data_IF_839854850567
#
_entry.id   IF_839854850567
#
_cell.length_a   1.000
_cell.length_b   1.000
_cell.length_c   1.000
_cell.angle_alpha   90.00
_cell.angle_beta   90.00
_cell.angle_gamma   90.00
#
_symmetry.space_group_name_H-M   'P 1'
#
loop_
_entity.id
_entity.type
_entity.pdbx_description
1 polymer ?
#
# COMPACT_ATOMS: atom_id res chain seq x y z
N UNK A 1 -17.93 0.30 34.85
CA UNK A 1 -16.79 1.15 34.23
C UNK A 1 -17.31 2.50 33.81
N UNK A 2 -17.10 3.50 34.73
CA UNK A 2 -17.45 4.93 34.05
C UNK A 2 -16.78 5.65 32.93
N UNK A 3 -17.29 5.82 32.48
CA UNK A 3 -16.78 6.36 31.19
C UNK A 3 -17.08 8.18 31.02
N UNK A 4 -16.18 8.85 31.42
CA UNK A 4 -16.11 9.79 31.28
C UNK A 4 -16.02 10.91 30.29
N UNK A 5 -16.77 10.52 29.33
CA UNK A 5 -16.66 11.72 28.28
C UNK A 5 -16.26 12.95 28.00
N UNK A 6 -15.44 13.69 27.10
CA UNK A 6 -14.78 14.88 27.52
C UNK A 6 -15.32 15.48 26.77
N UNK A 7 -16.36 16.32 27.96
CA UNK A 7 -17.03 17.73 27.03
C UNK A 7 -16.25 18.66 25.94
N UNK A 8 -16.03 19.03 24.94
CA UNK A 8 -15.50 20.24 23.96
C UNK A 8 -16.38 20.54 23.52
N UNK A 9 -17.00 21.84 23.65
CA UNK A 9 -18.18 22.48 23.28
C UNK A 9 -19.23 22.52 22.88
N UNK A 10 -20.33 22.49 23.79
CA UNK A 10 -21.29 23.23 24.54
C UNK A 10 -21.26 24.32 25.54
N UNK A 11 -21.24 25.77 25.19
CA UNK A 11 -21.29 26.90 26.19
C UNK A 11 -22.14 26.92 26.44
N UNK A 12 -22.51 27.18 27.94
CA UNK A 12 -23.71 27.39 29.10
C UNK A 12 -25.04 27.21 28.84
N UNK A 13 -25.33 26.73 30.22
CA UNK A 13 -26.93 26.90 30.66
C UNK A 13 -27.81 25.88 30.40
N UNK A 14 -27.43 24.59 30.84
CA UNK A 14 -29.05 23.95 31.43
C UNK A 14 -28.66 22.57 31.90
N UNK A 15 -29.00 22.25 33.06
CA UNK A 15 -29.04 20.74 34.05
C UNK A 15 -30.31 20.28 32.81
N UNK A 16 -29.64 19.36 32.23
CA UNK A 16 -30.48 18.33 31.40
C UNK A 16 -30.98 17.67 31.88
N UNK A 17 -32.02 17.77 32.71
CA UNK A 17 -32.84 16.41 33.45
C UNK A 17 -32.90 14.95 31.67
N UNK A 18 -31.95 14.40 32.06
CA UNK A 18 -31.95 13.35 30.74
C UNK A 18 -32.99 12.21 31.08
N UNK A 19 -34.29 12.31 30.69
CA UNK A 19 -35.35 11.69 30.95
C UNK A 19 -35.02 10.52 30.46
N UNK A 20 -35.45 9.13 31.45
CA UNK A 20 -35.22 7.66 30.86
C UNK A 20 -35.21 7.42 28.95
N UNK A 21 -36.67 8.45 28.72
CA UNK A 21 -36.91 8.28 26.92
C UNK A 21 -36.01 8.71 26.46
N UNK A 22 -35.23 9.61 26.66
CA UNK A 22 -33.91 10.14 26.11
C UNK A 22 -32.48 9.29 25.98
N UNK A 23 -32.90 9.01 27.24
CA UNK A 23 -31.36 7.54 27.40
C UNK A 23 -31.59 6.03 26.85
N UNK A 24 -32.82 5.61 26.51
CA UNK A 24 -33.31 4.53 25.90
C UNK A 24 -33.08 4.66 24.31
N UNK A 25 -33.65 5.88 24.20
CA UNK A 25 -33.78 6.46 22.69
C UNK A 25 -32.56 6.05 22.15
N UNK A 26 -31.56 6.70 22.96
CA UNK A 26 -29.96 6.93 22.63
C UNK A 26 -29.47 6.02 22.84
N UNK A 27 -29.35 4.64 23.37
CA UNK A 27 -29.46 3.38 23.78
C UNK A 27 -29.36 2.34 22.27
N UNK A 28 -31.29 3.01 22.11
CA UNK A 28 -31.87 2.26 21.09
C UNK A 28 -30.58 2.54 19.53
N UNK A 29 -30.16 3.98 19.37
CA UNK A 29 -30.08 4.28 18.35
C UNK A 29 -28.86 3.87 18.35
N UNK A 30 -27.25 3.50 19.09
CA UNK A 30 -25.96 2.98 19.88
C UNK A 30 -26.53 1.06 18.68
N UNK A 31 -27.41 0.32 19.08
CA UNK A 31 -27.67 -0.97 18.96
C UNK A 31 -27.96 -0.55 17.41
N UNK A 32 -28.51 0.40 17.22
CA UNK A 32 -28.82 0.24 15.44
C UNK A 32 -27.91 0.46 14.74
N UNK A 33 -26.70 1.28 15.39
CA UNK A 33 -25.23 1.86 14.74
C UNK A 33 -24.60 0.16 14.76
N UNK A 34 -24.21 -0.34 15.73
CA UNK A 34 -23.89 -1.53 15.37
C UNK A 34 -24.67 -3.16 14.85
N UNK A 35 -25.77 -3.15 14.87
CA UNK A 35 -26.12 -3.89 13.79
C UNK A 35 -25.57 -3.58 11.91
N UNK A 36 -26.39 -2.07 12.26
CA UNK A 36 -25.64 -1.15 10.47
C UNK A 36 -24.57 -1.30 10.20
N UNK A 37 -23.14 -1.40 11.02
CA UNK A 37 -22.34 -1.61 10.62
C UNK A 37 -21.88 -3.04 10.48
N UNK A 38 -22.40 -4.07 11.57
CA UNK A 38 -22.09 -5.43 10.92
C UNK A 38 -23.06 -5.95 9.65
N UNK A 39 -23.77 -5.32 9.11
CA UNK A 39 -24.67 -5.69 8.21
C UNK A 39 -23.36 -5.08 6.68
N UNK A 40 -23.31 -4.15 6.77
CA UNK A 40 -22.09 -3.45 5.90
C UNK A 40 -21.17 -4.70 5.70
N UNK A 41 -20.47 -4.79 6.51
CA UNK A 41 -18.86 -5.56 6.62
C UNK A 41 -19.83 -7.43 5.92
N UNK A 42 -20.95 -7.67 5.97
CA UNK A 42 -21.17 -8.76 5.85
C UNK A 42 -21.65 -8.70 4.39
N UNK A 43 -22.03 -7.23 3.63
CA UNK A 43 -22.32 -7.00 2.73
C UNK A 43 -21.17 -6.90 1.43
N UNK A 44 -20.16 -6.34 2.15
CA UNK A 44 -18.69 -6.35 1.74
C UNK A 44 -17.80 -7.96 1.73
N UNK A 45 -18.12 -8.72 2.59
CA UNK A 45 -17.72 -10.00 2.32
C UNK A 45 -18.52 -10.99 0.98
N UNK A 46 -20.18 -10.81 1.17
CA UNK A 46 -20.58 -11.53 0.20
C UNK A 46 -19.86 -10.58 -1.64
N UNK A 47 -19.80 -9.23 -1.43
CA UNK A 47 -19.59 -8.79 -2.51
C UNK A 47 -17.93 -9.04 -2.87
N UNK A 48 -17.14 -9.58 -1.98
CA UNK A 48 -15.83 -10.00 -2.48
C UNK A 48 -15.46 -11.77 -2.93
N UNK A 49 -16.52 -12.19 -2.23
CA UNK A 49 -16.85 -13.12 -2.83
C UNK A 49 -17.42 -13.66 -4.03
N UNK A 50 -18.26 -12.84 -4.56
CA UNK A 50 -19.03 -12.28 -6.20
C UNK A 50 -17.38 -12.27 -6.74
N UNK A 51 -17.09 -11.54 -6.46
CA UNK A 51 -16.27 -10.24 -6.90
C UNK A 51 -14.91 -11.66 -7.46
N UNK A 52 -14.60 -12.52 -6.66
CA UNK A 52 -13.83 -13.61 -6.85
C UNK A 52 -14.33 -14.81 -8.09
N UNK A 53 -14.99 -15.06 -7.50
CA UNK A 53 -15.92 -16.21 -8.36
C UNK A 53 -16.03 -16.04 -9.68
N UNK A 54 -16.68 -14.52 -9.96
CA UNK A 54 -16.49 -13.90 -11.45
C UNK A 54 -15.48 -14.39 -12.26
N UNK A 55 -14.43 -13.62 -11.23
CA UNK A 55 -13.10 -13.67 -12.05
C UNK A 55 -12.26 -14.59 -12.45
N UNK A 56 -12.38 -15.56 -11.80
CA UNK A 56 -11.15 -17.04 -11.48
C UNK A 56 -12.01 -18.17 -12.85
N UNK A 57 -13.73 -17.68 -12.68
CA UNK A 57 -14.78 -18.34 -13.67
C UNK A 57 -14.67 -17.61 -15.38
N UNK A 58 -13.67 -16.23 -15.03
CA UNK A 58 -13.94 -15.44 -16.55
C UNK A 58 -15.81 -15.20 -16.68
N UNK A 59 -16.38 -15.09 -15.69
CA UNK A 59 -17.92 -14.86 -16.24
C UNK A 59 -18.23 -13.44 -16.39
N UNK A 60 -17.51 -12.20 -16.44
CA UNK A 60 -17.30 -11.28 -16.78
C UNK A 60 -17.34 -11.60 -18.51
N UNK A 61 -17.02 -12.44 -19.40
CA UNK A 61 -16.71 -13.05 -20.85
C UNK A 61 -18.64 -13.19 -21.26
N UNK A 62 -19.43 -13.59 -20.22
CA UNK A 62 -20.49 -13.90 -20.72
C UNK A 62 -21.21 -12.39 -21.01
N UNK A 63 -20.93 -11.22 -20.42
CA UNK A 63 -21.14 -9.90 -20.79
C UNK A 63 -20.73 -8.82 -22.07
N UNK A 64 -19.73 -10.01 -22.70
CA UNK A 64 -18.32 -9.22 -23.47
C UNK A 64 -17.33 -8.38 -23.21
N UNK A 65 -17.12 -8.33 -22.04
CA UNK A 65 -15.76 -8.12 -21.34
C UNK A 65 -14.74 -8.70 -21.59
N UNK A 66 -13.99 -7.71 -22.15
CA UNK A 66 -12.20 -8.14 -22.71
C UNK A 66 -11.39 -8.52 -21.25
N UNK A 67 -11.59 -7.83 -20.37
CA UNK A 67 -11.33 -7.73 -18.93
C UNK A 67 -12.20 -7.79 -17.79
N UNK A 68 -11.55 -8.48 -16.69
CA UNK A 68 -12.34 -8.28 -15.56
C UNK A 68 -12.27 -6.86 -14.97
N UNK A 69 -11.45 -6.34 -15.08
CA UNK A 69 -11.27 -4.74 -14.74
C UNK A 69 -11.94 -4.07 -16.00
N UNK A 70 -12.29 -4.02 -16.86
CA UNK A 70 -13.06 -3.40 -17.63
C UNK A 70 -14.75 -3.62 -17.13
N UNK A 71 -15.15 -5.00 -16.70
CA UNK A 71 -16.47 -5.32 -16.05
C UNK A 71 -16.52 -4.71 -14.50
N UNK A 72 -15.28 -4.43 -13.91
CA UNK A 72 -15.76 -4.22 -12.39
C UNK A 72 -16.04 -2.60 -12.19
N UNK A 73 -15.75 -1.97 -13.52
CA UNK A 73 -15.85 -0.44 -13.38
C UNK A 73 -17.66 0.18 -13.44
N UNK A 74 -18.38 -1.04 -14.16
CA UNK A 74 -19.67 -0.60 -14.46
C UNK A 74 -20.53 -0.60 -13.08
N UNK A 75 -19.66 -1.37 -12.06
CA UNK A 75 -20.72 -1.74 -10.75
C UNK A 75 -20.31 -0.25 -9.69
N UNK A 76 -19.41 0.63 -10.09
CA UNK A 76 -18.84 1.56 -9.29
C UNK A 76 -18.11 1.01 -8.46
N UNK A 77 -17.56 0.24 -8.91
CA UNK A 77 -16.37 -0.16 -7.60
C UNK A 77 -14.64 0.45 -8.08
N UNK A 78 -14.06 1.17 -7.33
CA UNK A 78 -13.28 1.65 -7.50
C UNK A 78 -11.54 0.56 -7.44
N UNK A 79 -11.18 0.94 -8.45
CA UNK A 79 -10.03 -0.30 -8.78
C UNK A 79 -9.25 -0.69 -7.97
N UNK A 80 -8.50 0.40 -6.90
CA UNK A 80 -7.77 0.02 -5.88
C UNK A 80 -8.92 -1.03 -4.88
N UNK A 81 -9.94 -0.59 -4.51
CA UNK A 81 -11.15 -1.28 -3.99
C UNK A 81 -10.93 -2.77 -4.34
N UNK A 82 -11.59 -3.13 -5.72
CA UNK A 82 -11.62 -4.71 -6.56
C UNK A 82 -10.37 -5.27 -5.81
N UNK A 83 -9.30 -4.53 -6.04
CA UNK A 83 -7.69 -5.18 -5.72
C UNK A 83 -8.24 -5.65 -4.46
N UNK A 84 -8.07 -5.02 -3.40
CA UNK A 84 -8.33 -5.20 -1.57
C UNK A 84 -9.21 -6.06 -1.84
N UNK A 85 -10.29 -6.36 -2.59
CA UNK A 85 -11.20 -7.18 -2.18
C UNK A 85 -10.61 -8.27 -2.50
N UNK A 86 -10.56 -8.73 -3.69
CA UNK A 86 -9.49 -9.72 -4.55
C UNK A 86 -8.55 -10.04 -3.52
N UNK A 87 -7.90 -9.21 -3.15
CA UNK A 87 -6.64 -9.91 -2.13
C UNK A 87 -7.66 -10.74 -0.79
N UNK A 88 -8.14 -9.97 -0.23
CA UNK A 88 -8.76 -10.72 0.82
C UNK A 88 -9.34 -11.82 0.42
N UNK A 89 -10.60 -11.79 -0.32
CA UNK A 89 -10.60 -13.37 -0.81
C UNK A 89 -9.79 -14.60 -0.92
N UNK A 90 -9.02 -14.11 -1.83
CA UNK A 90 -7.74 -14.85 -1.41
C UNK A 90 -6.94 -15.56 -0.79
N UNK A 91 -6.65 -14.54 0.36
CA UNK A 91 -6.49 -15.12 1.99
C UNK A 91 -7.16 -15.49 2.55
N UNK A 92 -8.70 -15.10 2.68
CA UNK A 92 -9.86 -16.09 2.79
C UNK A 92 -9.55 -17.67 2.69
N UNK A 93 -9.13 -18.15 1.26
CA UNK A 93 -9.20 -19.31 0.50
C UNK A 93 -7.91 -20.16 0.82
N UNK A 94 -6.74 -19.33 0.93
CA UNK A 94 -5.54 -19.22 1.50
C UNK A 94 -5.32 -19.96 2.92
N UNK A 95 -6.74 -19.73 3.70
CA UNK A 95 -6.77 -19.62 5.17
C UNK A 95 -5.65 -19.22 6.03
N UNK A 96 -5.24 -17.90 5.77
CA UNK A 96 -4.34 -17.27 5.74
C UNK A 96 -4.92 -16.02 6.83
N UNK A 97 -6.38 -15.97 6.64
CA UNK A 97 -7.33 -15.44 7.12
C UNK A 97 -8.93 -15.74 7.73
N UNK A 98 -9.52 -15.98 8.44
CA UNK A 98 -10.56 -16.30 8.81
C UNK A 98 -11.64 -15.31 8.21
N UNK A 99 -12.94 -15.58 7.84
CA UNK A 99 -13.77 -14.76 7.50
C UNK A 99 -14.28 -13.94 8.63
N UNK A 100 -14.85 -14.55 10.01
CA UNK A 100 -14.52 -14.39 11.54
C UNK A 100 -14.01 -13.12 11.80
N UNK A 101 -12.85 -13.21 11.46
CA UNK A 101 -11.90 -12.27 11.58
C UNK A 101 -12.16 -10.61 10.77
N UNK A 102 -12.30 -11.24 9.87
CA UNK A 102 -12.99 -9.69 8.65
C UNK A 102 -14.21 -9.58 9.40
N UNK A 103 -15.04 -9.84 9.90
CA UNK A 103 -16.43 -9.78 10.32
C UNK A 103 -16.29 -8.80 11.62
N UNK A 104 -15.65 -9.57 12.65
CA UNK A 104 -15.36 -8.37 13.67
C UNK A 104 -14.22 -7.14 13.76
N UNK A 105 -13.39 -7.26 13.05
CA UNK A 105 -12.37 -6.19 12.74
C UNK A 105 -12.26 -5.59 11.35
N UNK A 106 -13.34 -5.75 10.67
CA UNK A 106 -13.38 -4.88 9.11
C UNK A 106 -12.49 -5.26 7.88
N UNK A 107 -12.42 -3.99 7.08
CA UNK A 107 -11.64 -4.74 5.83
C UNK A 107 -10.31 -4.12 5.98
N UNK A 108 -10.38 -2.64 6.66
CA UNK A 108 -9.10 -1.69 7.19
C UNK A 108 -8.42 -2.35 7.71
N UNK A 109 -7.92 -3.15 8.84
CA UNK A 109 -7.62 -3.71 9.75
C UNK A 109 -7.24 -4.81 9.28
N UNK A 110 -8.15 -5.87 8.61
CA UNK A 110 -7.70 -7.25 7.73
C UNK A 110 -6.75 -6.83 6.57
N UNK A 111 -6.38 -5.50 5.76
CA UNK A 111 -6.05 -4.94 4.94
C UNK A 111 -4.08 -5.18 5.58
N UNK A 112 -4.18 -4.45 6.88
CA UNK A 112 -3.38 -4.00 7.67
C UNK A 112 -2.36 -5.22 8.22
N UNK A 113 -3.06 -5.86 8.67
CA UNK A 113 -2.82 -7.89 9.40
C UNK A 113 -2.23 -8.27 7.83
N UNK A 114 -2.54 -8.48 6.76
CA UNK A 114 -2.26 -9.09 5.77
C UNK A 114 -0.78 -8.40 4.79
N UNK A 115 -0.78 -6.74 4.98
CA UNK A 115 0.09 -6.23 4.67
C UNK A 115 1.57 -6.83 5.88
N UNK A 116 1.50 -6.47 6.97
CA UNK A 116 2.33 -6.79 7.51
C UNK A 116 2.61 -8.30 7.61
N UNK A 117 1.93 -9.32 7.41
CA UNK A 117 2.34 -10.80 7.54
C UNK A 117 3.08 -10.87 6.32
N UNK A 118 2.61 -10.73 4.93
CA UNK A 118 3.58 -10.25 3.55
C UNK A 118 4.95 -9.47 3.88
N UNK A 119 5.01 -8.80 4.55
CA UNK A 119 5.99 -7.89 5.13
C UNK A 119 7.71 -9.41 6.18
N UNK A 120 7.02 -10.33 6.54
CA UNK A 120 7.83 -11.08 7.01
C UNK A 120 8.68 -12.33 6.01
N UNK A 121 7.97 -12.09 5.10
CA UNK A 121 8.95 -11.93 3.27
C UNK A 121 9.39 -11.22 2.98
N UNK A 122 10.36 -10.52 3.63
CA UNK A 122 11.28 -9.45 3.41
C UNK A 122 11.20 -9.45 1.82
N UNK A 123 10.32 -8.12 1.18
CA UNK A 123 10.57 -7.85 0.16
C UNK A 123 11.90 -7.16 -0.24
N UNK A 124 12.78 -8.00 -0.04
CA UNK A 124 14.03 -7.34 -0.50
C UNK A 124 14.07 -6.43 -1.82
N UNK A 125 13.66 -5.23 -1.53
CA UNK A 125 13.85 -3.81 -1.98
C UNK A 125 14.82 -4.34 -3.28
N UNK A 126 14.34 -3.98 -4.12
CA UNK A 126 14.70 -4.24 -5.83
C UNK A 126 15.80 -2.77 -5.50
N UNK A 127 15.90 -1.92 -4.07
CA UNK A 127 17.37 -1.02 -4.17
C UNK A 127 18.65 -1.82 -4.35
N UNK A 128 19.03 -1.46 -5.11
CA UNK A 128 20.70 -2.11 -4.42
C UNK A 128 20.95 -1.68 -3.63
N UNK A 129 21.90 -2.56 -2.46
CA UNK A 129 22.29 -2.16 -1.59
C UNK A 129 22.69 -1.15 -1.75
N UNK A 130 23.98 -0.49 -2.76
CA UNK A 130 25.07 0.38 -3.29
C UNK A 130 23.95 1.57 -3.95
N UNK A 131 23.92 2.81 -3.39
CA UNK A 131 23.32 3.84 -4.51
C UNK A 131 23.78 3.93 -5.52
N UNK A 132 23.42 4.15 -6.54
CA UNK A 132 23.98 4.73 -7.71
C UNK A 132 24.51 6.06 -7.69
N UNK A 133 26.06 5.52 -7.99
CA UNK A 133 26.78 6.76 -8.32
C UNK A 133 26.22 7.73 -9.26
N UNK A 134 26.15 9.21 -9.54
CA UNK A 134 25.39 10.03 -10.72
C UNK A 134 26.74 10.96 -10.81
N UNK A 135 27.11 11.22 -12.02
CA UNK A 135 28.50 11.88 -12.75
C UNK A 135 27.71 12.89 -13.57
N UNK A 136 28.32 14.22 -13.20
CA UNK A 136 28.08 15.68 -14.37
C UNK A 136 28.92 15.44 -15.32
N UNK A 137 29.24 15.09 -16.50
CA UNK A 137 30.29 14.89 -17.40
C UNK A 137 30.21 16.15 -17.90
N UNK A 138 31.31 17.07 -18.76
CA UNK A 138 31.29 18.01 -18.95
C UNK A 138 30.97 18.43 -20.85
N UNK A 139 31.37 17.15 -21.19
CA UNK A 139 31.31 17.09 -22.83
C UNK A 139 30.37 15.86 -23.06
N UNK A 140 29.82 15.74 -23.94
CA UNK A 140 28.43 15.36 -23.81
C UNK A 140 28.59 13.74 -25.23
N UNK A 141 29.77 13.40 -25.71
CA UNK A 141 30.09 13.19 -26.21
C UNK A 141 31.12 11.85 -25.38
N UNK A 142 31.68 12.08 -24.46
CA UNK A 142 31.93 11.47 -22.85
C UNK A 142 31.04 10.68 -22.39
N UNK A 143 29.74 11.73 -22.09
CA UNK A 143 28.55 11.30 -21.11
C UNK A 143 27.82 10.08 -22.59
N UNK A 144 27.47 10.12 -23.62
CA UNK A 144 27.05 9.23 -24.44
C UNK A 144 28.13 7.52 -24.53
N UNK A 145 29.16 7.83 -24.57
CA UNK A 145 29.83 6.76 -24.33
C UNK A 145 29.79 5.65 -22.85
N UNK A 146 30.06 6.52 -22.08
CA UNK A 146 29.81 5.70 -20.16
C UNK A 146 28.58 5.48 -20.35
N UNK A 147 27.52 6.09 -21.01
CA UNK A 147 26.00 5.67 -20.75
C UNK A 147 25.68 4.38 -21.45
N UNK A 148 26.07 4.68 -23.06
CA UNK A 148 26.22 2.96 -23.79
C UNK A 148 27.03 2.01 -23.26
N UNK A 149 28.01 2.00 -22.16
CA UNK A 149 28.70 0.99 -21.99
C UNK A 149 28.89 0.91 -20.40
N UNK A 150 27.57 1.06 -19.87
CA UNK A 150 27.20 1.16 -18.32
C UNK A 150 28.28 0.02 -17.75
N UNK A 151 28.26 -1.14 -18.20
CA UNK A 151 28.63 -2.38 -17.47
C UNK A 151 30.18 -2.17 -17.76
N UNK A 152 30.61 -1.67 -19.09
CA UNK A 152 32.47 -1.56 -19.00
C UNK A 152 32.92 -0.21 -18.18
N UNK A 153 32.17 1.10 -17.98
CA UNK A 153 32.33 1.48 -17.34
C UNK A 153 32.52 1.16 -15.75
N UNK A 154 31.54 0.49 -15.30
CA UNK A 154 32.32 -0.15 -13.65
C UNK A 154 33.01 -1.07 -13.57
N UNK A 155 33.15 -2.23 -14.58
CA UNK A 155 34.48 -2.62 -14.58
C UNK A 155 35.35 -2.19 -14.29
N UNK A 156 35.30 -0.68 -15.46
CA UNK A 156 36.87 -0.26 -15.26
C UNK A 156 36.99 0.84 -14.08
N UNK A 157 35.96 1.52 -13.75
CA UNK A 157 36.78 2.11 -12.15
C UNK A 157 36.79 1.31 -11.27
N UNK A 158 36.57 -0.15 -10.84
CA UNK A 158 36.80 -1.12 -10.13
C UNK A 158 38.10 -1.52 -10.12
N UNK A 159 38.57 -1.90 -11.99
CA UNK A 159 40.07 -2.54 -12.43
C UNK A 159 40.96 -0.83 -12.01
N UNK A 160 40.52 0.46 -12.06
CA UNK A 160 41.54 1.58 -11.64
C UNK A 160 41.89 1.50 -10.04
N UNK A 161 40.48 1.18 -9.44
CA UNK A 161 40.99 1.04 -8.08
C UNK A 161 41.30 0.61 -7.66
N UNK A 162 41.73 -0.90 -8.05
CA UNK A 162 42.38 -1.93 -7.46
C UNK A 162 44.25 -2.04 -8.14
N UNK A 163 43.76 -1.48 -9.35
CA UNK A 163 45.15 -2.02 -9.98
C UNK A 163 45.68 -0.50 -10.44
N UNK A 164 45.25 0.32 -10.87
CA UNK A 164 45.33 1.73 -11.05
C UNK A 164 45.42 2.76 -10.46
N UNK A 165 46.55 2.61 -8.77
CA UNK A 165 46.23 3.49 -8.15
C UNK A 165 47.56 4.93 -8.17
N UNK A 166 48.12 4.53 -9.09
CA UNK A 166 49.01 5.42 -9.26
C UNK A 166 48.56 6.90 -10.33
N UNK A 167 47.69 5.94 -11.42
CA UNK A 167 47.04 6.23 -12.26
C UNK A 167 45.70 7.86 -11.43
N UNK A 168 45.17 7.24 -10.43
CA UNK A 168 44.14 7.95 -9.75
C UNK A 168 44.73 9.51 -9.15
N UNK A 169 45.82 8.78 -8.38
CA UNK A 169 46.93 10.00 -7.90
C UNK A 169 47.19 11.02 -8.88
N UNK A 170 47.73 10.46 -9.92
CA UNK A 170 48.23 11.90 -10.78
C UNK A 170 47.01 12.21 -11.22
N UNK A 171 45.73 11.98 -11.91
CA UNK A 171 45.12 12.50 -12.21
C UNK A 171 44.42 13.56 -11.11
N UNK A 172 44.14 12.78 -9.77
CA UNK A 172 43.92 13.67 -8.07
C UNK A 172 45.00 15.14 -8.37
N UNK A 173 46.31 14.99 -8.69
CA UNK A 173 47.11 15.86 -8.37
C UNK A 173 46.98 17.10 -9.73
N UNK A 174 46.44 16.59 -10.65
CA UNK A 174 46.29 17.41 -12.08
C UNK A 174 45.03 18.26 -11.84
N UNK A 175 44.19 17.51 -11.01
CA UNK A 175 42.44 17.84 -10.57
C UNK A 175 42.46 18.57 -9.68
N UNK A 176 43.27 18.96 -8.70
CA UNK A 176 43.52 20.08 -7.41
C UNK A 176 44.41 20.95 -8.02
N UNK A 177 45.60 21.07 -8.78
CA UNK A 177 46.04 22.21 -9.79
C UNK A 177 45.15 22.96 -10.60
N UNK A 178 44.25 22.09 -11.45
CA UNK A 178 43.36 22.97 -12.06
C UNK A 178 42.22 23.61 -10.64
N UNK A 179 41.45 23.46 -9.61
CA UNK A 179 41.25 23.84 -9.39
C UNK A 179 41.52 25.38 -8.15
N UNK A 180 42.82 25.61 -8.18
CA UNK A 180 43.88 26.37 -7.26
C UNK A 180 43.49 27.61 -8.40
#
# INVERSE_FOLDING_TARGET
>A
MDIKVNKRDLSDNENYIITDSVLNHYNSLKEKLKINSKKEIYCKLETLKILKEIKDNHYYRFDGYKSFEAFSKDYRLARAQVYNYLKIANAIEDGIIQEEFLIKNGILETLIVLRNKESKTIKKSKQNPIKPLRFQLKRQESYDFYKSNAKFTGFMLDKLFSDGKEIIKKLMKEYKELKG
#
